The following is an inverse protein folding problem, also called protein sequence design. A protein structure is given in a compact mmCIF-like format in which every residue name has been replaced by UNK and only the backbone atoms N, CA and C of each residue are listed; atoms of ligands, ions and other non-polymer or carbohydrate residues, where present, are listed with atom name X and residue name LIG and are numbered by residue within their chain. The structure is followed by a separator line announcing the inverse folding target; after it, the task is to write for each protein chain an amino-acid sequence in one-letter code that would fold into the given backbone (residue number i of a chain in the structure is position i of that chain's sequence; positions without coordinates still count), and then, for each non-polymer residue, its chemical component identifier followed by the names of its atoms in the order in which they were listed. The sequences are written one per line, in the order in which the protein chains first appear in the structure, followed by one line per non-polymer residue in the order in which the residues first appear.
data_IF_328899498829
#
_entry.id   IF_328899498829
#
_cell.length_a   1.000
_cell.length_b   1.000
_cell.length_c   1.000
_cell.angle_alpha   90.00
_cell.angle_beta   90.00
_cell.angle_gamma   90.00
#
_symmetry.space_group_name_H-M   'P 1'
#
loop_
_entity.id
_entity.type
_entity.pdbx_description
1 polymer ?
#
# COMPACT_ATOMS: atom_id res chain seq x y z
N UNK A 1 -40.67 13.97 -56.81
CA UNK A 1 -40.25 12.64 -56.25
C UNK A 1 -39.40 12.72 -55.36
N UNK A 2 -40.01 11.31 -54.24
CA UNK A 2 -39.42 10.81 -53.53
C UNK A 2 -37.97 10.93 -52.44
N UNK A 3 -37.50 11.26 -51.42
CA UNK A 3 -37.94 10.74 -50.28
C UNK A 3 -37.52 10.71 -48.96
N UNK A 4 -38.36 10.49 -48.01
CA UNK A 4 -38.14 10.26 -46.58
C UNK A 4 -37.02 9.43 -46.17
N UNK A 5 -36.51 10.00 -45.09
CA UNK A 5 -35.40 9.46 -44.71
C UNK A 5 -35.21 9.95 -43.20
N UNK A 6 -35.84 9.51 -41.88
CA UNK A 6 -35.86 9.72 -40.96
C UNK A 6 -34.84 8.78 -40.51
N UNK A 7 -33.49 8.79 -40.12
CA UNK A 7 -32.73 8.07 -39.18
C UNK A 7 -32.24 8.62 -38.08
N UNK A 8 -32.67 8.62 -36.94
CA UNK A 8 -32.41 8.39 -35.40
C UNK A 8 -31.01 8.24 -34.84
N UNK A 9 -30.24 8.53 -33.86
CA UNK A 9 -29.40 7.27 -33.30
C UNK A 9 -28.00 7.07 -33.88
N UNK A 10 -27.32 8.22 -33.13
CA UNK A 10 -25.86 7.60 -32.23
C UNK A 10 -25.78 8.29 -31.33
N UNK A 11 -26.49 8.31 -30.04
CA UNK A 11 -26.22 7.69 -28.94
C UNK A 11 -24.59 7.57 -28.32
N UNK A 12 -23.92 8.59 -27.77
CA UNK A 12 -22.58 8.56 -27.05
C UNK A 12 -22.96 7.35 -25.83
N UNK A 13 -22.45 6.05 -26.46
CA UNK A 13 -22.51 4.88 -25.44
C UNK A 13 -21.21 5.04 -24.78
N UNK A 14 -21.37 5.75 -23.59
CA UNK A 14 -19.68 5.51 -22.69
C UNK A 14 -20.26 4.17 -22.19
N UNK A 15 -20.22 3.11 -23.14
CA UNK A 15 -19.92 1.75 -22.41
C UNK A 15 -18.31 1.38 -22.29
N UNK A 16 -17.60 1.92 -21.78
CA UNK A 16 -16.21 1.33 -21.77
C UNK A 16 -15.61 1.67 -20.30
N UNK A 17 -16.20 0.91 -19.20
CA UNK A 17 -15.06 0.91 -18.27
C UNK A 17 -15.90 -0.40 -17.68
N UNK A 18 -15.84 -1.42 -17.85
CA UNK A 18 -15.87 -2.78 -17.31
C UNK A 18 -14.03 -2.73 -16.70
N UNK A 19 -14.64 -2.09 -15.81
CA UNK A 19 -13.42 -2.26 -14.27
C UNK A 19 -12.59 -3.14 -14.08
N UNK A 20 -12.13 -3.83 -13.82
CA UNK A 20 -11.56 -4.61 -13.06
C UNK A 20 -11.87 -4.55 -11.89
N UNK A 21 -12.34 -5.94 -10.85
CA UNK A 21 -12.78 -5.96 -9.80
C UNK A 21 -11.57 -5.68 -8.84
N UNK A 22 -10.43 -4.93 -9.24
CA UNK A 22 -9.49 -4.50 -8.55
C UNK A 22 -9.72 -3.35 -8.04
N UNK A 23 -9.19 -3.13 -6.73
CA UNK A 23 -9.93 -1.95 -5.66
C UNK A 23 -9.25 -0.61 -6.48
N UNK A 24 -9.58 0.76 -5.89
CA UNK A 24 -9.55 1.85 -7.14
C UNK A 24 -8.09 2.06 -6.79
N UNK A 25 -7.70 3.31 -7.41
CA UNK A 25 -6.29 3.90 -7.63
C UNK A 25 -6.56 4.56 -5.66
N UNK A 26 -5.36 4.08 -5.43
CA UNK A 26 -4.80 4.29 -3.92
C UNK A 26 -5.55 3.39 -2.80
N UNK A 27 -5.91 1.98 -3.34
CA UNK A 27 -6.62 1.03 -2.27
C UNK A 27 -6.16 -0.18 -2.95
N UNK A 28 -5.61 -0.92 -1.89
CA UNK A 28 -4.46 -2.39 -1.93
C UNK A 28 -5.71 -2.76 -1.88
N UNK A 29 -5.55 -4.12 -2.33
CA UNK A 29 -6.98 -5.57 -2.60
C UNK A 29 -6.37 -6.56 -1.53
N UNK A 30 -6.96 -7.21 -0.09
CA UNK A 30 -6.45 -7.98 0.31
C UNK A 30 -7.26 -9.22 -0.32
N UNK A 31 -6.27 -10.43 0.33
CA UNK A 31 -6.54 -11.59 -0.50
C UNK A 31 -7.91 -12.36 -0.57
N UNK A 32 -8.75 -11.61 0.26
CA UNK A 32 -10.35 -12.06 0.25
C UNK A 32 -11.23 -11.14 -0.66
N UNK A 33 -10.59 -9.81 -1.30
CA UNK A 33 -11.29 -9.16 -2.03
C UNK A 33 -11.54 -7.93 -1.31
N UNK A 34 -11.64 -7.93 0.13
CA UNK A 34 -11.33 -6.72 0.31
C UNK A 34 -10.76 -4.99 0.31
N UNK A 35 -11.37 -3.86 0.32
CA UNK A 35 -10.16 -3.27 -0.35
C UNK A 35 -9.98 -1.62 1.04
N UNK A 36 -8.41 -2.20 1.13
CA UNK A 36 -7.84 -1.07 2.23
C UNK A 36 -7.53 0.07 1.24
N UNK A 37 -7.22 1.18 2.36
CA UNK A 37 -6.43 2.37 1.78
C UNK A 37 -4.72 1.70 1.94
N UNK A 38 -4.38 2.27 0.41
CA UNK A 38 -2.83 1.48 0.44
C UNK A 38 -1.73 2.36 1.59
N UNK A 39 -2.50 3.19 2.51
CA UNK A 39 -1.69 3.78 3.83
C UNK A 39 -1.88 2.73 5.00
N UNK A 40 -2.75 1.77 4.49
CA UNK A 40 -3.07 0.57 6.24
C UNK A 40 -2.13 -0.16 5.71
N UNK A 41 -1.09 -0.51 4.72
CA UNK A 41 -0.93 -1.69 3.97
C UNK A 41 0.93 -1.01 4.73
N UNK A 42 1.25 -2.24 5.61
CA UNK A 42 2.64 -2.09 6.26
C UNK A 42 2.76 -0.91 7.20
N UNK A 43 1.45 -1.11 7.99
CA UNK A 43 1.27 0.47 8.84
C UNK A 43 1.52 -0.73 10.17
N UNK A 44 1.65 -1.96 10.28
CA UNK A 44 1.75 -2.88 11.69
C UNK A 44 0.43 -3.36 12.34
N UNK A 45 -0.54 -3.00 11.57
CA UNK A 45 -1.96 -3.40 12.21
C UNK A 45 -2.61 -4.41 11.09
N UNK A 46 -3.37 -5.43 10.97
CA UNK A 46 -3.78 -6.48 10.37
C UNK A 46 -5.19 -5.73 10.10
N UNK A 47 -5.25 -5.06 9.25
CA UNK A 47 -6.28 -4.74 8.38
C UNK A 47 -7.09 -5.19 7.19
N UNK A 48 -6.37 -6.83 6.64
CA UNK A 48 -6.74 -7.54 5.66
C UNK A 48 -7.22 -8.82 7.27
N UNK A 49 -8.24 -9.47 6.83
CA UNK A 49 -8.61 -11.12 7.64
C UNK A 49 -7.40 -11.91 7.51
N UNK A 50 -6.85 -11.47 6.38
CA UNK A 50 -5.80 -12.31 5.78
C UNK A 50 -4.28 -11.87 6.48
N UNK A 51 -4.47 -11.03 7.01
CA UNK A 51 -3.03 -10.37 7.43
C UNK A 51 -2.18 -9.85 6.50
N UNK A 52 -2.91 -10.22 4.60
CA UNK A 52 -2.08 -9.72 3.61
C UNK A 52 -1.32 -8.40 3.46
N UNK A 53 -1.75 -7.82 4.13
CA UNK A 53 -1.27 -5.99 4.13
C UNK A 53 0.13 -6.11 4.63
N UNK A 54 0.18 -6.91 5.88
CA UNK A 54 1.26 -6.66 6.86
C UNK A 54 2.52 -7.58 5.88
N UNK A 55 2.04 -8.66 5.02
CA UNK A 55 2.85 -9.19 4.13
C UNK A 55 3.64 -8.73 3.30
N UNK A 56 5.00 -9.30 3.14
CA UNK A 56 6.07 -8.47 2.36
C UNK A 56 6.59 -6.97 1.67
N UNK A 57 5.94 -6.58 2.51
CA UNK A 57 6.64 -4.93 3.28
C UNK A 57 7.66 -4.52 2.11
N UNK A 58 8.87 -5.33 2.59
CA UNK A 58 10.00 -5.00 2.10
C UNK A 58 10.20 -4.93 0.51
N UNK A 59 9.40 -5.74 -0.18
CA UNK A 59 9.44 -6.00 -1.63
C UNK A 59 8.36 -5.16 -2.07
N UNK A 60 7.69 -4.69 -2.16
CA UNK A 60 7.03 -3.17 -2.47
C UNK A 60 7.77 -1.80 -2.21
N UNK A 61 8.62 -1.74 -1.58
CA UNK A 61 9.21 -0.60 -1.96
C UNK A 61 8.58 0.56 -0.44
N UNK A 62 7.33 -0.15 -0.30
CA UNK A 62 6.63 0.30 1.13
C UNK A 62 7.85 -0.82 1.80
N UNK A 63 8.85 -1.12 2.18
CA UNK A 63 10.19 -1.41 3.53
C UNK A 63 9.50 -0.56 4.67
N UNK A 64 8.66 -1.12 5.80
CA UNK A 64 8.09 -0.44 6.79
C UNK A 64 9.09 0.94 7.12
N UNK A 65 8.88 2.20 6.45
CA UNK A 65 9.10 3.10 6.72
C UNK A 65 8.48 3.35 8.07
N UNK A 66 9.15 3.00 8.86
CA UNK A 66 8.75 2.76 10.35
C UNK A 66 8.30 4.31 10.56
N UNK A 67 7.33 4.31 12.13
CA UNK A 67 6.45 5.60 12.39
C UNK A 67 7.49 6.58 12.02
N UNK A 68 7.34 8.01 11.96
CA UNK A 68 7.85 9.13 12.86
C UNK A 68 8.32 9.25 13.82
N UNK A 69 9.97 9.34 14.04
CA UNK A 69 10.07 9.41 14.89
C UNK A 69 11.11 7.83 15.86
N UNK A 70 10.83 7.09 14.72
CA UNK A 70 11.32 5.48 14.91
C UNK A 70 12.15 5.05 13.67
N UNK A 71 13.39 5.32 14.27
CA UNK A 71 14.63 4.17 13.00
C UNK A 71 14.49 2.89 12.64
N UNK A 72 14.88 2.57 11.47
CA UNK A 72 14.44 1.26 10.69
C UNK A 72 15.61 0.53 10.41
N UNK A 73 15.90 -0.43 11.60
CA UNK A 73 17.27 -1.67 11.73
C UNK A 73 17.69 -2.13 10.28
N UNK A 74 18.50 -2.56 9.58
CA UNK A 74 19.06 -2.94 8.46
C UNK A 74 18.23 -4.38 8.06
N UNK A 75 17.95 -5.22 9.25
CA UNK A 75 16.83 -6.63 9.29
C UNK A 75 15.42 -5.99 9.16
N UNK A 76 14.72 -5.02 9.25
CA UNK A 76 13.16 -4.62 8.67
C UNK A 76 12.53 -4.17 10.35
N UNK A 77 13.19 -4.43 11.69
CA UNK A 77 12.89 -3.82 12.55
C UNK A 77 12.74 -2.24 12.81
N UNK A 78 11.93 -1.53 13.82
CA UNK A 78 11.84 -0.39 13.87
C UNK A 78 11.95 -0.32 15.55
N UNK A 79 12.67 0.74 15.93
CA UNK A 79 13.12 0.52 17.49
C UNK A 79 12.91 2.54 17.84
N UNK A 80 12.37 3.06 18.54
CA UNK A 80 12.49 4.42 18.86
C UNK A 80 13.72 4.95 18.59
N UNK A 81 13.82 6.20 17.84
CA UNK A 81 14.54 7.22 17.42
C UNK A 81 15.79 7.57 18.33
N UNK A 82 15.36 7.62 19.83
CA UNK A 82 15.70 7.80 21.27
C UNK A 82 16.83 6.86 21.72
N UNK A 83 16.16 5.46 20.80
CA UNK A 83 17.57 4.08 21.12
C UNK A 83 18.38 4.46 19.99
N UNK A 84 18.53 5.17 19.21
CA UNK A 84 19.72 5.36 18.33
C UNK A 84 20.65 5.94 18.79
N UNK A 85 21.76 5.90 18.88
CA UNK A 85 23.41 5.96 19.81
C UNK A 85 22.94 6.55 21.06
N UNK A 86 22.24 5.39 21.58
CA UNK A 86 21.77 5.22 23.41
C UNK A 86 23.18 4.75 24.35
N UNK A 87 23.66 3.91 23.27
CA UNK A 87 25.03 3.07 23.97
C UNK A 87 24.38 1.38 24.07
N UNK A 88 23.41 1.56 23.66
CA UNK A 88 22.92 0.12 23.98
C UNK A 88 22.56 -0.70 22.32
N UNK A 89 22.68 -1.93 22.16
CA UNK A 89 22.06 -2.95 20.71
C UNK A 89 21.30 -2.67 21.00
N UNK A 90 20.05 -2.17 20.55
CA UNK A 90 18.46 -2.29 20.28
C UNK A 90 18.02 -2.71 19.04
N UNK A 91 19.12 -2.35 17.41
CA UNK A 91 19.00 -3.21 16.70
C UNK A 91 19.40 -4.54 16.33
N UNK A 92 18.93 -5.89 16.00
CA UNK A 92 19.67 -7.28 15.89
C UNK A 92 20.78 -7.21 15.59
N UNK A 93 21.31 -6.42 14.31
CA UNK A 93 22.21 -6.08 13.76
C UNK A 93 23.69 -4.89 14.11
N UNK A 94 22.83 -4.67 15.15
CA UNK A 94 23.77 -3.40 15.97
C UNK A 94 23.57 -2.09 14.72
N UNK A 95 23.56 -1.99 14.02
CA UNK A 95 23.26 -0.81 13.06
C UNK A 95 23.17 0.57 13.50
N UNK A 96 21.78 0.35 14.96
CA UNK A 96 21.73 1.90 15.79
C UNK A 96 23.11 2.33 16.23
N UNK A 97 23.79 1.58 16.68
CA UNK A 97 24.98 1.99 17.30
C UNK A 97 26.50 1.94 16.40
N UNK A 98 26.01 2.04 15.21
CA UNK A 98 27.57 1.52 14.43
C UNK A 98 27.55 3.11 13.41
N UNK A 99 26.76 4.23 13.75
CA UNK A 99 27.21 5.57 13.16
C UNK A 99 26.92 6.62 13.68
N UNK A 100 27.49 6.70 14.86
CA UNK A 100 27.05 7.44 16.20
C UNK A 100 28.50 8.53 16.31
#
# INVERSE_FOLDING_TARGET
MKGRGRKEGRERKEERRNAPRSCYAGYFQCAEGLCIPEALVCDGELNCIAGNDEENCAREGKARSCFPGYFQCALGNCIPGNLVCDGELNCVTGNDEAFC
#
